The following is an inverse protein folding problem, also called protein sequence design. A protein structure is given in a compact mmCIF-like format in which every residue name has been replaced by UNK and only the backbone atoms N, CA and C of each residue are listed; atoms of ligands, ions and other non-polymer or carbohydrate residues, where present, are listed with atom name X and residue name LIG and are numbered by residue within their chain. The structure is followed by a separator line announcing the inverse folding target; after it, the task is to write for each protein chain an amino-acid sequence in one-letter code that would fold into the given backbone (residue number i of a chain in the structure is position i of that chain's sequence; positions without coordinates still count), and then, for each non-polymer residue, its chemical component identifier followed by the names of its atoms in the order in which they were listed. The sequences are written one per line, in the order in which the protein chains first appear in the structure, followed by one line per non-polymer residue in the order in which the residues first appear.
data_IF_206374222301
#
_entry.id   IF_206374222301
#
_cell.length_a   1.000
_cell.length_b   1.000
_cell.length_c   1.000
_cell.angle_alpha   90.00
_cell.angle_beta   90.00
_cell.angle_gamma   90.00
#
_symmetry.space_group_name_H-M   'P 1'
#
loop_
_entity.id
_entity.type
_entity.pdbx_description
1 polymer ?
#
# COMPACT_ATOMS: atom_id res chain seq x y z
N UNK A 1 22.93 -18.85 -6.43
CA UNK A 1 22.12 -17.69 -6.61
C UNK A 1 21.44 -17.78 -5.16
N UNK A 2 21.19 -17.14 -3.82
CA UNK A 2 20.75 -17.74 -2.66
C UNK A 2 19.45 -16.44 -3.02
N UNK A 3 18.42 -16.92 -3.51
CA UNK A 3 17.30 -16.33 -3.42
C UNK A 3 16.24 -16.28 -2.30
N UNK A 4 15.54 -15.04 -1.71
CA UNK A 4 14.91 -15.52 -0.46
C UNK A 4 15.59 -15.13 0.50
N UNK A 5 16.27 -14.26 0.97
CA UNK A 5 16.08 -13.53 2.29
C UNK A 5 15.01 -13.33 2.09
N UNK A 6 13.85 -14.02 3.24
CA UNK A 6 12.82 -13.62 3.96
C UNK A 6 12.83 -12.26 4.62
N UNK A 7 12.57 -11.42 4.31
CA UNK A 7 13.12 -9.73 5.38
C UNK A 7 12.48 -10.50 6.16
N UNK A 8 13.02 -9.15 7.66
CA UNK A 8 12.88 -9.55 8.84
C UNK A 8 11.14 -8.73 9.15
N UNK A 9 10.92 -8.21 8.08
CA UNK A 9 9.22 -7.85 8.14
C UNK A 9 8.56 -9.12 7.94
N UNK A 10 8.82 -9.51 6.57
CA UNK A 10 8.06 -11.06 6.44
C UNK A 10 8.23 -11.98 7.56
N UNK A 11 9.07 -12.22 7.65
CA UNK A 11 9.19 -13.06 9.15
C UNK A 11 8.26 -13.21 10.23
N UNK A 12 8.23 -11.94 11.10
CA UNK A 12 7.32 -11.57 12.05
C UNK A 12 5.33 -11.62 11.08
N UNK A 13 5.94 -11.24 10.21
CA UNK A 13 3.65 -11.32 9.46
C UNK A 13 3.81 -12.84 9.34
N UNK A 14 4.49 -13.66 8.99
CA UNK A 14 4.86 -15.17 9.30
C UNK A 14 4.13 -15.48 9.99
N UNK A 15 4.94 -15.51 11.29
CA UNK A 15 4.66 -15.76 12.66
C UNK A 15 4.00 -15.39 12.85
N UNK A 16 2.87 -14.20 12.55
CA UNK A 16 1.34 -13.57 13.52
C UNK A 16 0.49 -14.40 12.60
N UNK A 17 0.58 -14.76 11.39
CA UNK A 17 -0.46 -15.37 10.46
C UNK A 17 -0.18 -17.12 11.42
N UNK A 18 0.62 -17.73 11.44
CA UNK A 18 1.18 -18.96 12.22
C UNK A 18 0.10 -18.75 13.46
N UNK A 19 0.24 -17.97 14.64
CA UNK A 19 -0.03 -18.18 15.94
C UNK A 19 -1.59 -17.47 15.83
N UNK A 20 -1.97 -16.55 15.00
CA UNK A 20 -3.20 -15.90 15.28
C UNK A 20 -3.76 -15.62 13.92
N UNK A 21 -4.19 -16.53 13.05
CA UNK A 21 -4.62 -16.67 11.93
C UNK A 21 -6.14 -15.52 11.55
N UNK A 22 -6.90 -15.37 12.26
CA UNK A 22 -7.88 -14.60 13.07
C UNK A 22 -7.48 -13.44 12.99
N UNK A 23 -6.75 -12.76 13.89
CA UNK A 23 -5.75 -11.18 14.30
C UNK A 23 -5.45 -10.80 13.16
N UNK A 24 -4.72 -12.12 12.29
CA UNK A 24 -4.03 -11.53 11.06
C UNK A 24 -4.70 -11.50 9.88
N UNK A 25 -5.66 -11.89 9.66
CA UNK A 25 -7.00 -11.53 8.51
C UNK A 25 -7.58 -10.02 9.11
N UNK A 26 -7.65 -10.11 10.35
CA UNK A 26 -8.53 -8.83 10.50
C UNK A 26 -7.60 -7.64 10.21
N UNK A 27 -6.22 -7.41 10.94
CA UNK A 27 -5.28 -6.71 11.11
C UNK A 27 -4.66 -6.03 10.24
N UNK A 28 -4.18 -7.00 9.65
CA UNK A 28 -3.26 -7.20 8.06
C UNK A 28 -4.20 -6.91 6.82
N UNK A 29 -5.24 -8.19 7.19
CA UNK A 29 -5.88 -8.01 5.61
C UNK A 29 -7.20 -7.31 5.52
N UNK A 30 -7.42 -6.26 6.69
CA UNK A 30 -9.03 -5.31 6.42
C UNK A 30 -8.74 -4.22 7.38
N UNK A 31 -7.69 -4.24 8.71
CA UNK A 31 -7.69 -2.67 9.19
C UNK A 31 -6.56 -2.21 8.69
N UNK A 32 -5.05 -2.83 8.13
CA UNK A 32 -3.85 -1.62 7.66
C UNK A 32 -4.30 -1.15 6.22
N UNK A 33 -5.08 -1.77 5.41
CA UNK A 33 -5.62 -1.43 4.31
C UNK A 33 -6.82 -0.23 4.19
N UNK A 34 -7.47 -0.01 5.19
CA UNK A 34 -8.41 1.35 5.27
C UNK A 34 -7.56 2.29 6.13
N UNK A 35 -6.40 2.07 6.91
CA UNK A 35 -5.54 3.20 7.52
C UNK A 35 -4.84 3.52 6.41
N UNK A 36 -4.05 2.45 5.79
CA UNK A 36 -2.83 3.33 4.89
C UNK A 36 -3.67 4.40 3.45
N UNK A 37 -4.68 3.65 3.33
CA UNK A 37 -5.80 4.35 2.12
C UNK A 37 -5.85 5.64 2.59
N UNK A 38 -6.30 6.01 3.89
CA UNK A 38 -6.97 7.13 4.90
C UNK A 38 -5.67 8.03 4.97
N UNK A 39 -4.40 7.60 5.16
CA UNK A 39 -3.02 8.38 5.34
C UNK A 39 -2.59 8.81 4.04
N UNK A 40 -2.38 7.88 3.03
CA UNK A 40 -1.65 7.67 1.82
C UNK A 40 -2.81 8.59 1.10
N UNK A 41 -3.72 7.92 0.87
CA UNK A 41 -4.85 8.35 -0.46
C UNK A 41 -5.55 9.62 -0.04
N UNK A 42 -6.46 9.63 1.15
CA UNK A 42 -7.47 10.72 1.85
C UNK A 42 -6.59 11.46 2.05
N UNK A 43 -5.89 11.46 2.57
CA UNK A 43 -4.90 12.81 4.14
C UNK A 43 -3.67 12.92 2.67
N UNK A 44 -2.92 12.46 2.38
CA UNK A 44 -1.24 12.93 1.73
C UNK A 44 -1.74 13.52 0.41
N UNK A 45 -2.32 11.84 -0.95
CA UNK A 45 -2.42 12.66 -2.11
C UNK A 45 -3.82 13.31 -1.94
N UNK A 46 -4.88 13.45 -1.40
CA UNK A 46 -6.15 14.34 -1.48
C UNK A 46 -5.77 15.51 -1.20
N UNK A 47 -4.95 15.78 0.25
CA UNK A 47 -4.87 17.60 0.37
C UNK A 47 -3.46 18.11 -0.36
N UNK A 48 -2.92 17.38 -0.69
CA UNK A 48 -1.62 17.86 -1.91
C UNK A 48 -1.97 18.11 -2.90
N UNK A 49 -2.36 17.19 -3.52
CA UNK A 49 -3.04 16.63 -5.55
C UNK A 49 -3.90 16.48 -6.00
N UNK A 50 -4.98 16.12 -5.07
CA UNK A 50 -6.08 16.23 -5.76
C UNK A 50 -7.02 17.20 -6.60
N UNK A 51 -6.64 18.69 -5.34
CA UNK A 51 -7.16 19.72 -6.08
C UNK A 51 -6.92 20.22 -7.11
N UNK A 52 -5.75 19.96 -7.78
CA UNK A 52 -4.76 20.57 -8.52
C UNK A 52 -4.78 20.35 -10.11
N UNK A 53 -5.57 21.30 -11.22
CA UNK A 53 -6.25 20.65 -12.35
C UNK A 53 -4.75 20.31 -13.35
N UNK A 54 -3.79 20.47 -12.97
CA UNK A 54 -2.58 20.35 -13.82
C UNK A 54 -2.32 18.74 -13.92
N UNK A 55 -1.97 18.26 -15.00
CA UNK A 55 -1.61 16.95 -15.03
C UNK A 55 -0.32 16.53 -14.67
N UNK A 56 0.93 17.75 -14.43
CA UNK A 56 2.33 17.41 -14.25
C UNK A 56 1.87 16.86 -12.25
N UNK A 57 1.12 17.96 -12.18
CA UNK A 57 1.11 18.10 -10.63
C UNK A 57 0.47 16.38 -9.77
N UNK A 58 -0.85 16.32 -10.81
CA UNK A 58 -1.02 14.27 -10.43
C UNK A 58 0.05 13.63 -10.89
N UNK A 59 0.68 13.50 -12.22
CA UNK A 59 1.70 12.75 -11.92
C UNK A 59 2.71 12.87 -10.40
N UNK A 60 3.27 13.95 -10.10
CA UNK A 60 4.00 14.31 -9.27
C UNK A 60 3.44 13.53 -7.60
N UNK A 61 1.66 13.49 -7.56
CA UNK A 61 1.49 13.28 -6.67
C UNK A 61 1.18 11.58 -6.84
N UNK A 62 1.34 11.18 -7.64
CA UNK A 62 0.80 9.51 -7.80
C UNK A 62 2.18 9.55 -7.27
N UNK A 63 3.55 9.80 -8.10
CA UNK A 63 4.61 9.49 -7.73
C UNK A 63 5.04 9.30 -6.44
N UNK A 64 5.21 10.41 -5.67
CA UNK A 64 5.25 10.56 -4.07
C UNK A 64 4.61 10.37 -2.75
N UNK A 65 3.22 9.94 -3.72
CA UNK A 65 2.35 9.07 -2.74
C UNK A 65 2.79 7.65 -3.08
N UNK A 66 3.03 7.24 -4.12
CA UNK A 66 3.57 5.74 -4.31
C UNK A 66 4.81 5.45 -3.41
N UNK A 67 5.97 6.58 -3.80
CA UNK A 67 7.19 6.11 -2.95
C UNK A 67 7.24 6.22 -1.31
N UNK A 68 6.44 7.21 -0.96
CA UNK A 68 5.89 7.01 0.59
C UNK A 68 5.25 5.60 0.78
N UNK A 69 4.36 5.52 0.16
CA UNK A 69 3.60 3.96 0.48
C UNK A 69 4.77 2.81 0.64
N UNK A 70 5.59 2.98 0.08
CA UNK A 70 6.54 1.87 -0.89
C UNK A 70 7.80 1.85 0.17
N UNK A 71 8.23 2.96 0.86
CA UNK A 71 9.02 3.45 1.89
C UNK A 71 8.40 2.87 2.98
N UNK A 72 7.35 3.07 3.50
CA UNK A 72 6.75 2.85 4.38
C UNK A 72 7.11 1.05 4.71
N UNK A 73 6.64 0.22 3.68
CA UNK A 73 6.39 -1.09 4.28
C UNK A 73 8.02 -1.26 3.80
N UNK A 74 8.78 -0.92 3.09
CA UNK A 74 10.56 -1.51 2.93
C UNK A 74 10.93 -0.56 3.23
N UNK A 75 11.97 0.18 4.21
CA UNK A 75 12.77 1.57 4.32
C UNK A 75 13.94 1.08 3.70
N UNK A 76 14.31 0.20 3.61
CA UNK A 76 15.86 -0.51 2.83
C UNK A 76 16.22 -0.12 1.41
N UNK A 77 14.89 0.08 0.83
CA UNK A 77 14.93 0.74 -0.58
C UNK A 77 15.73 -0.64 -2.05
N UNK A 78 15.54 -1.51 -0.97
CA UNK A 78 15.73 -2.93 -2.08
C UNK A 78 14.80 -3.22 -3.16
N UNK A 79 15.04 -4.17 -4.00
CA UNK A 79 14.37 -4.92 -5.24
C UNK A 79 12.82 -5.03 -4.79
N UNK A 80 12.73 -5.87 -3.82
CA UNK A 80 11.44 -6.08 -2.64
C UNK A 80 10.68 -4.62 -2.50
N UNK A 81 11.08 -3.47 -2.75
CA UNK A 81 10.42 -2.10 -2.54
C UNK A 81 9.66 -2.06 -3.64
N UNK A 82 9.32 -2.64 -4.47
CA UNK A 82 9.14 -2.33 -6.32
C UNK A 82 7.70 -2.76 -6.16
N UNK A 83 7.50 -3.70 -5.39
CA UNK A 83 6.13 -3.96 -5.70
C UNK A 83 4.86 -3.11 -5.07
N UNK A 84 5.44 -2.83 -3.49
CA UNK A 84 4.94 -1.72 -2.92
C UNK A 84 4.85 -0.39 -3.57
N UNK A 85 5.68 -0.40 -3.91
CA UNK A 85 5.81 1.24 -5.45
C UNK A 85 4.38 0.91 -6.33
N UNK A 86 4.90 -0.05 -6.95
CA UNK A 86 3.77 -0.83 -8.07
C UNK A 86 2.41 -0.38 -7.71
N UNK A 87 1.97 -0.99 -6.18
CA UNK A 87 0.84 -1.29 -6.26
C UNK A 87 0.59 0.17 -5.46
N UNK A 88 1.51 1.17 -4.76
CA UNK A 88 1.31 2.52 -4.58
C UNK A 88 0.51 2.83 -6.03
N UNK A 89 1.36 2.96 -7.10
CA UNK A 89 0.58 3.90 -8.66
C UNK A 89 -0.47 3.30 -8.75
N UNK A 90 -0.81 1.76 -8.81
CA UNK A 90 -2.15 1.25 -9.10
C UNK A 90 -3.22 2.01 -8.08
N UNK A 91 -3.13 1.61 -6.61
CA UNK A 91 -4.25 2.54 -5.72
C UNK A 91 -3.83 4.28 -5.74
N UNK A 92 -3.05 5.14 -5.91
CA UNK A 92 -3.16 6.17 -6.17
C UNK A 92 -3.83 6.94 -7.36
N UNK A 93 -3.67 5.98 -8.67
CA UNK A 93 -4.63 6.12 -10.11
C UNK A 93 -5.97 5.71 -10.13
N UNK A 94 -6.11 4.33 -9.28
CA UNK A 94 -7.54 4.05 -8.80
C UNK A 94 -8.38 5.24 -8.34
N UNK A 95 -7.85 5.81 -6.97
CA UNK A 95 -7.83 7.06 -6.12
C UNK A 95 -8.50 8.30 -7.19
N UNK A 96 -7.23 8.56 -7.97
CA UNK A 96 -7.42 9.80 -8.74
C UNK A 96 -8.30 9.82 -10.05
N UNK A 97 -9.07 8.85 -10.35
CA UNK A 97 -9.37 8.09 -11.50
C UNK A 97 -11.27 8.36 -11.05
N UNK A 98 -11.40 7.72 -10.02
CA UNK A 98 -12.86 7.57 -9.63
C UNK A 98 -12.84 8.46 -8.29
N UNK A 99 -12.41 9.01 -7.47
CA UNK A 99 -12.22 9.97 -6.67
C UNK A 99 -13.01 9.82 -5.57
N UNK A 100 -12.94 8.06 -5.31
CA UNK A 100 -13.88 7.50 -4.16
C UNK A 100 -12.72 6.66 -3.53
N UNK A 101 -12.20 6.71 -2.44
CA UNK A 101 -11.23 5.73 -1.58
C UNK A 101 -11.84 4.58 -1.44
N UNK A 102 -12.99 4.29 -1.39
CA UNK A 102 -13.54 3.23 -1.23
C UNK A 102 -13.24 1.74 -2.41
N UNK A 103 -13.16 1.99 -3.42
CA UNK A 103 -12.50 1.14 -4.45
C UNK A 103 -10.93 1.28 -4.33
N UNK A 104 -9.82 1.70 -3.95
CA UNK A 104 -8.38 2.07 -3.06
C UNK A 104 -8.31 0.75 -2.15
N UNK A 105 -9.57 1.05 -1.05
CA UNK A 105 -9.51 0.48 0.10
C UNK A 105 -9.94 -1.17 -0.34
N UNK A 106 -10.98 -1.66 -1.42
CA UNK A 106 -10.99 -2.70 -1.56
C UNK A 106 -10.10 -2.76 -1.95
N UNK A 107 -9.82 -2.89 -3.50
CA UNK A 107 -8.06 -3.42 -3.97
C UNK A 107 -7.13 -3.68 -3.29
N UNK A 108 -6.89 -2.90 -2.28
CA UNK A 108 -5.71 -3.31 -0.98
C UNK A 108 -5.90 -4.43 -0.16
N UNK A 109 -7.08 -4.22 -0.05
CA UNK A 109 -7.75 -5.00 1.31
C UNK A 109 -7.79 -6.56 0.34
N UNK A 110 -8.15 -6.87 -0.84
CA UNK A 110 -7.79 -8.05 -1.80
C UNK A 110 -6.77 -8.40 -2.15
N UNK A 111 -5.95 -7.77 -2.30
CA UNK A 111 -4.68 -7.96 -2.47
C UNK A 111 -3.52 -8.07 -1.44
N UNK A 112 -4.19 -7.73 0.15
CA UNK A 112 -4.02 -8.17 1.49
C UNK A 112 -4.21 -9.41 1.83
N UNK A 113 -5.09 -9.92 1.23
CA UNK A 113 -5.71 -11.05 1.63
C UNK A 113 -5.34 -12.35 1.45
N UNK A 114 -5.10 -11.88 -0.40
CA UNK A 114 -4.50 -12.83 -1.29
C UNK A 114 -2.66 -13.04 -0.50
N UNK A 115 -1.85 -12.48 -0.12
CA UNK A 115 -0.70 -12.59 0.27
C UNK A 115 -1.01 -13.15 2.07
N UNK A 116 -2.35 -13.01 2.40
CA UNK A 116 -2.60 -13.82 3.59
C UNK A 116 -2.57 -15.33 3.15
N UNK A 117 -3.05 -15.71 2.07
CA UNK A 117 -3.45 -17.33 1.98
C UNK A 117 -2.43 -18.17 1.00
#
# INVERSE_FOLDING_TARGET
MKLSKVSANQARLNNIQMNAPWTAFISLGLAAPIFEELLFRKMFFGMFFKSLEKQSTLIMGVLLSSSLFALAHNPAFELTTIPYFLAGIILSLLYATTGKLRYSIIIHAINNIIGLI
#
